data_IF_462151682654
#
_entry.id   IF_462151682654
#
_cell.length_a   1.000
_cell.length_b   1.000
_cell.length_c   1.000
_cell.angle_alpha   90.00
_cell.angle_beta   90.00
_cell.angle_gamma   90.00
#
_symmetry.space_group_name_H-M   'P 1'
#
loop_
_entity.id
_entity.type
_entity.pdbx_description
1 polymer ?
#
# COMPACT_ATOMS: atom_id res chain seq x y z
N UNK A 1 -7.91 -4.42 -8.13
CA UNK A 1 -8.96 -4.72 -7.47
C UNK A 1 -8.01 -4.96 -5.95
N UNK A 2 -8.14 -4.08 -4.79
CA UNK A 2 -7.82 -4.51 -3.66
C UNK A 2 -8.66 -5.63 -2.94
N UNK A 3 -9.78 -5.99 -3.43
CA UNK A 3 -10.79 -7.27 -2.86
C UNK A 3 -10.23 -8.46 -3.53
N UNK A 4 -10.64 -9.14 -5.03
CA UNK A 4 -10.33 -9.47 -5.27
C UNK A 4 -8.88 -10.11 -6.11
N UNK A 5 -8.08 -9.26 -5.77
CA UNK A 5 -6.29 -9.37 -6.37
C UNK A 5 -6.31 -9.17 -7.53
N UNK A 6 -7.54 -9.28 -8.59
CA UNK A 6 -7.46 -9.36 -10.16
C UNK A 6 -6.88 -7.63 -10.35
N UNK A 7 -6.16 -7.61 -11.48
CA UNK A 7 -5.94 -6.06 -12.37
C UNK A 7 -7.00 -5.83 -13.36
N UNK A 8 -7.36 -4.77 -13.89
CA UNK A 8 -8.31 -4.22 -14.82
C UNK A 8 -9.48 -3.34 -14.19
N UNK A 9 -9.80 -3.54 -12.91
CA UNK A 9 -10.83 -2.68 -12.04
C UNK A 9 -10.58 -2.23 -10.79
N UNK A 10 -11.38 -1.53 -10.62
CA UNK A 10 -11.39 -1.20 -9.27
C UNK A 10 -12.52 -2.22 -8.16
N UNK A 11 -12.28 -1.87 -6.93
CA UNK A 11 -13.24 -2.56 -5.78
C UNK A 11 -14.21 -2.28 -5.87
N UNK A 12 -14.71 -0.79 -6.40
CA UNK A 12 -16.30 -0.69 -6.63
C UNK A 12 -16.70 -1.48 -7.62
N UNK A 13 -15.92 -1.97 -8.94
CA UNK A 13 -16.24 -2.22 -10.27
C UNK A 13 -16.10 -3.83 -9.97
N UNK A 14 -15.88 -4.57 -8.93
CA UNK A 14 -14.83 -5.60 -8.63
C UNK A 14 -16.28 -6.66 -9.26
N UNK A 15 -16.12 -7.63 -9.97
CA UNK A 15 -16.94 -8.60 -10.20
C UNK A 15 -17.32 -9.87 -9.14
N UNK A 16 -15.83 -9.93 -7.96
CA UNK A 16 -16.50 -11.11 -7.10
C UNK A 16 -16.95 -9.93 -6.07
N UNK A 17 -17.82 -8.84 -6.20
CA UNK A 17 -17.85 -8.46 -4.64
C UNK A 17 -19.44 -8.48 -4.40
N UNK A 18 -19.75 -9.23 -4.97
CA UNK A 18 -21.39 -9.37 -4.62
C UNK A 18 -22.27 -10.93 -4.25
N UNK A 19 -21.43 -12.29 -4.09
CA UNK A 19 -21.77 -13.33 -3.55
C UNK A 19 -21.41 -13.37 -2.03
N UNK A 20 -22.51 -13.19 -1.43
CA UNK A 20 -23.15 -13.73 0.01
C UNK A 20 -21.82 -13.25 0.95
N UNK A 21 -21.62 -12.33 2.02
CA UNK A 21 -21.26 -12.23 3.30
C UNK A 21 -21.07 -13.30 4.16
N UNK A 22 -21.43 -14.50 3.59
CA UNK A 22 -21.38 -15.70 4.56
C UNK A 22 -20.93 -17.21 4.09
N UNK A 23 -19.94 -16.99 3.13
CA UNK A 23 -19.13 -18.06 2.66
C UNK A 23 -17.65 -18.10 2.91
N UNK A 24 -17.07 -18.74 4.01
CA UNK A 24 -15.97 -18.91 4.16
C UNK A 24 -14.44 -18.63 2.98
N UNK A 25 -13.64 -18.36 3.15
CA UNK A 25 -12.11 -18.35 2.64
C UNK A 25 -11.55 -16.96 1.60
N UNK A 26 -10.92 -16.07 2.96
CA UNK A 26 -9.94 -15.20 2.31
C UNK A 26 -10.83 -13.90 1.63
N UNK A 27 -12.39 -13.49 2.64
CA UNK A 27 -12.66 -11.98 2.19
C UNK A 27 -11.55 -11.18 3.26
N UNK A 28 -10.50 -10.33 2.45
CA UNK A 28 -9.76 -9.63 3.30
C UNK A 28 -10.38 -8.32 3.03
N UNK A 29 -10.50 -8.09 4.18
CA UNK A 29 -11.93 -6.83 4.35
C UNK A 29 -11.28 -5.79 3.84
N UNK A 30 -11.47 -5.40 2.74
CA UNK A 30 -11.21 -4.33 1.75
C UNK A 30 -12.15 -3.09 2.82
N UNK A 31 -11.33 -2.10 3.26
CA UNK A 31 -11.68 -0.69 4.11
C UNK A 31 -12.05 -0.70 5.49
N UNK A 32 -10.90 -1.73 6.01
CA UNK A 32 -10.25 -2.18 7.21
C UNK A 32 -8.86 -0.97 7.46
N UNK A 33 -8.81 -0.23 8.47
CA UNK A 33 -8.17 0.44 9.11
C UNK A 33 -7.06 -0.32 9.24
N UNK A 34 -5.86 -0.84 8.61
CA UNK A 34 -4.67 -2.10 8.88
C UNK A 34 -4.18 -1.68 10.23
N UNK A 35 -3.73 -0.59 10.43
CA UNK A 35 -3.27 -0.07 12.13
C UNK A 35 -4.50 -0.34 13.11
N UNK A 36 -5.74 -0.42 13.15
CA UNK A 36 -6.15 -0.65 14.07
C UNK A 36 -7.49 -2.03 14.13
N UNK A 37 -7.67 -1.82 12.84
CA UNK A 37 -8.91 -2.71 12.28
C UNK A 37 -10.38 -2.25 12.41
N UNK A 38 -10.25 -0.80 12.19
CA UNK A 38 -11.84 -0.37 12.08
C UNK A 38 -11.95 -0.07 10.69
N UNK A 39 -13.58 -0.92 10.40
CA UNK A 39 -13.95 -0.09 9.17
C UNK A 39 -14.45 1.17 8.98
N UNK A 40 -14.27 1.86 10.25
CA UNK A 40 -15.20 3.48 9.83
C UNK A 40 -13.63 4.47 9.25
N UNK A 41 -13.04 3.78 9.16
CA UNK A 41 -11.27 5.08 8.84
C UNK A 41 -10.42 4.16 7.93
N UNK A 42 -9.60 4.91 7.27
CA UNK A 42 -8.47 4.61 6.43
C UNK A 42 -7.45 4.48 7.70
N UNK A 43 -6.08 4.11 7.56
CA UNK A 43 -4.76 4.41 8.19
C UNK A 43 -4.27 6.18 8.20
N UNK A 44 -4.99 6.79 7.46
CA UNK A 44 -4.65 8.07 7.14
C UNK A 44 -5.57 8.96 8.28
N UNK A 45 -6.65 8.55 8.90
CA UNK A 45 -7.32 9.34 9.91
C UNK A 45 -7.21 8.23 10.96
N UNK A 46 -6.53 7.13 11.11
CA UNK A 46 -6.25 6.29 12.23
C UNK A 46 -5.94 7.29 13.66
N UNK A 47 -6.87 7.38 14.48
CA UNK A 47 -6.29 8.44 15.88
C UNK A 47 -5.48 6.97 16.66
N UNK A 48 -5.61 5.92 16.47
CA UNK A 48 -4.95 5.02 17.58
C UNK A 48 -3.57 5.19 17.57
N UNK A 49 -2.64 5.42 18.77
CA UNK A 49 -1.26 5.42 18.90
C UNK A 49 -0.68 4.55 17.78
N UNK A 50 0.42 4.62 16.92
CA UNK A 50 1.23 3.94 16.28
C UNK A 50 2.09 3.17 17.36
N UNK A 51 1.70 1.49 17.20
CA UNK A 51 2.79 0.89 17.78
C UNK A 51 3.70 0.17 16.77
N UNK A 52 5.14 0.08 17.61
CA UNK A 52 6.56 0.73 16.25
C UNK A 52 7.02 -1.41 16.34
N UNK A 53 6.27 -1.79 16.59
CA UNK A 53 6.53 -3.60 17.21
C UNK A 53 5.54 -3.70 15.36
N UNK A 54 4.19 -3.83 15.59
CA UNK A 54 3.44 -4.06 13.95
C UNK A 54 2.94 -3.19 14.05
N UNK A 55 3.12 -1.99 13.32
CA UNK A 55 2.22 -0.93 12.55
C UNK A 55 0.97 -1.08 11.97
N UNK A 56 1.22 -2.39 11.27
CA UNK A 56 0.13 -3.01 10.23
C UNK A 56 -0.34 -3.99 10.23
N UNK A 57 -0.45 -4.51 11.45
CA UNK A 57 -1.16 -5.69 12.13
C UNK A 57 -2.15 -6.40 11.78
N UNK A 58 -3.16 -5.31 10.99
CA UNK A 58 -4.35 -6.35 9.70
C UNK A 58 -4.02 -5.85 8.65
N UNK A 59 -3.19 -5.02 8.42
CA UNK A 59 -2.60 -5.15 6.51
C UNK A 59 -2.22 -7.07 6.41
N UNK A 60 -2.72 -7.42 5.23
CA UNK A 60 -2.44 -8.53 4.68
C UNK A 60 -1.44 -8.29 3.11
N UNK A 61 -0.28 -9.20 2.97
CA UNK A 61 0.61 -8.56 2.08
C UNK A 61 -0.19 -8.96 1.12
N UNK A 62 -0.05 -8.29 -0.34
CA UNK A 62 -0.30 -8.72 -1.63
C UNK A 62 0.59 -9.93 -2.71
N UNK A 63 2.04 -9.55 -2.14
CA UNK A 63 2.73 -10.74 -2.36
C UNK A 63 3.30 -11.89 -1.97
N UNK A 64 3.27 -12.07 -0.65
CA UNK A 64 3.61 -13.38 -0.13
C UNK A 64 2.23 -13.66 0.82
N UNK A 65 1.40 -13.38 1.00
CA UNK A 65 0.03 -13.31 1.45
C UNK A 65 0.24 -13.44 2.98
N UNK A 66 1.32 -13.04 3.83
CA UNK A 66 1.54 -12.60 5.27
C UNK A 66 1.02 -11.85 5.71
N UNK A 67 0.92 -11.62 7.01
CA UNK A 67 0.07 -10.29 7.85
C UNK A 67 0.87 -9.24 8.08
N UNK A 68 0.59 -8.03 8.85
CA UNK A 68 1.88 -7.82 9.27
C UNK A 68 2.42 -6.55 8.94
N UNK A 69 2.00 -6.58 7.61
CA UNK A 69 3.31 -5.81 6.77
C UNK A 69 2.43 -5.30 5.60
N UNK A 70 2.56 -4.39 4.79
CA UNK A 70 1.83 -3.94 3.64
C UNK A 70 3.13 -4.10 2.51
N UNK A 71 2.82 -4.76 1.07
CA UNK A 71 3.74 -4.94 -0.13
C UNK A 71 4.92 -4.33 0.17
N UNK A 72 4.78 -3.04 0.26
CA UNK A 72 5.80 -2.07 0.30
C UNK A 72 7.36 -1.98 1.03
N UNK A 73 6.62 -2.78 1.90
CA UNK A 73 7.75 -3.08 3.24
C UNK A 73 7.58 -4.68 3.41
N UNK A 74 7.76 -5.29 2.17
CA UNK A 74 7.57 -7.20 2.38
C UNK A 74 8.63 -7.55 2.12
N UNK A 75 9.51 -8.37 2.69
CA UNK A 75 11.12 -8.56 2.64
C UNK A 75 11.02 -9.64 1.41
N UNK A 76 9.85 -10.33 0.96
CA UNK A 76 10.24 -11.21 -0.32
C UNK A 76 9.57 -10.53 -1.46
N UNK A 77 9.32 -9.09 -1.39
CA UNK A 77 9.18 -8.30 -2.59
C UNK A 77 10.64 -7.94 -3.66
N UNK A 78 11.27 -8.19 -4.03
CA UNK A 78 12.36 -7.81 -4.99
C UNK A 78 11.67 -6.39 -5.76
N UNK A 79 10.66 -6.61 -6.10
CA UNK A 79 9.58 -5.43 -7.29
C UNK A 79 9.83 -3.67 -6.59
N UNK A 80 9.68 -3.94 -5.09
CA UNK A 80 9.43 -3.08 -4.01
C UNK A 80 8.17 -2.46 -4.33
N UNK A 81 8.25 -0.91 -4.04
CA UNK A 81 7.24 -0.39 -4.67
C UNK A 81 6.65 -0.01 -6.31
N UNK A 82 7.35 -0.67 -6.56
CA UNK A 82 7.01 -0.98 -8.82
C UNK A 82 6.61 -2.53 -8.91
N UNK A 83 5.47 -2.31 -8.80
CA UNK A 83 4.28 -3.47 -9.26
C UNK A 83 5.09 -4.23 -10.78
N UNK A 84 5.14 -3.21 -11.70
CA UNK A 84 5.71 -3.92 -12.53
C UNK A 84 6.94 -4.06 -13.34
N UNK A 85 7.60 -3.74 -11.92
CA UNK A 85 9.35 -3.45 -12.05
C UNK A 85 9.59 -2.16 -12.48
N UNK A 86 10.81 -1.86 -12.18
CA UNK A 86 11.46 -1.02 -12.28
C UNK A 86 12.02 -0.10 -11.48
N UNK A 87 12.75 1.46 -11.33
CA UNK A 87 12.91 2.35 -9.84
C UNK A 87 12.91 3.64 -10.17
N UNK A 88 13.21 4.26 -8.56
CA UNK A 88 13.05 5.79 -9.24
C UNK A 88 14.41 5.91 -10.25
N UNK A 89 13.85 7.10 -11.09
CA UNK A 89 14.59 7.81 -11.89
C UNK A 89 15.59 8.66 -11.57
N UNK A 90 15.48 8.89 -10.65
CA UNK A 90 16.43 10.08 -10.01
C UNK A 90 17.67 8.75 -9.41
N UNK A 91 17.34 8.05 -8.65
CA UNK A 91 18.53 7.23 -7.51
C UNK A 91 18.42 5.98 -7.99
N UNK A 92 18.09 5.35 -8.93
CA UNK A 92 17.37 3.68 -8.96
C UNK A 92 16.55 2.89 -7.86
N UNK A 93 16.81 3.82 -6.98
CA UNK A 93 15.99 2.69 -5.60
C UNK A 93 14.24 2.27 -5.69
N UNK A 94 13.91 1.69 -5.28
CA UNK A 94 12.40 0.79 -5.30
C UNK A 94 12.05 1.05 -4.23
N UNK A 95 12.45 1.47 -3.36
CA UNK A 95 11.86 1.59 -1.81
C UNK A 95 10.69 3.24 -1.95
N UNK A 96 10.74 4.30 -2.91
CA UNK A 96 10.23 4.96 -2.96
C UNK A 96 9.59 5.48 -4.41
N UNK A 97 8.83 6.11 -4.55
CA UNK A 97 8.28 6.67 -5.67
C UNK A 97 9.19 8.16 -6.22
N UNK A 98 9.52 8.19 -6.98
CA UNK A 98 10.34 9.63 -7.74
C UNK A 98 9.68 10.68 -7.65
N UNK A 99 8.19 10.95 -7.10
CA UNK A 99 8.08 12.31 -6.94
C UNK A 99 9.11 12.32 -5.02
N UNK A 100 8.89 11.37 -4.16
CA UNK A 100 9.40 11.22 -2.98
C UNK A 100 10.99 11.50 -3.14
N UNK A 101 11.56 11.27 -4.00
CA UNK A 101 12.63 11.10 -4.12
C UNK A 101 13.93 12.13 -3.99
N UNK A 102 14.53 12.23 -2.60
CA UNK A 102 15.34 13.72 -2.02
C UNK A 102 16.07 14.47 -3.11
N UNK A 103 16.92 13.29 -3.93
CA UNK A 103 17.47 14.70 -5.18
C UNK A 103 16.60 15.12 -5.78
N UNK A 104 15.49 14.44 -6.15
CA UNK A 104 14.03 15.12 -7.19
C UNK A 104 13.74 16.42 -6.39
N UNK A 105 13.44 16.42 -5.18
CA UNK A 105 13.33 17.54 -3.74
C UNK A 105 14.29 18.41 -3.57
N UNK A 106 15.16 18.53 -4.12
CA UNK A 106 16.34 19.17 -3.77
C UNK A 106 16.71 20.19 -4.84
N UNK A 107 16.10 19.69 -6.32
CA UNK A 107 16.20 20.13 -7.91
C UNK A 107 15.35 20.63 -7.92
N UNK A 108 14.08 20.36 -7.10
CA UNK A 108 12.57 21.40 -7.08
C UNK A 108 13.14 22.68 -6.47
N UNK A 109 13.30 22.38 -5.02
CA UNK A 109 13.48 23.52 -4.52
C UNK A 109 14.72 24.50 -4.70
N UNK A 110 15.81 23.72 -5.39
CA UNK A 110 16.85 24.98 -6.30
C UNK A 110 16.33 25.71 -7.36
N UNK A 111 15.23 25.13 -8.21
CA UNK A 111 14.66 25.90 -9.17
C UNK A 111 13.28 26.65 -8.91
N UNK A 112 13.40 26.72 -7.66
CA UNK A 112 12.01 27.59 -6.48
C UNK A 112 13.21 29.28 -6.61
N UNK A 113 14.40 28.92 -5.92
CA UNK A 113 15.11 29.79 -5.14
C UNK A 113 16.30 30.58 -6.36
N UNK A 114 15.46 30.70 -7.53
CA UNK A 114 16.34 30.80 -8.97
C UNK A 114 15.48 31.90 -9.67
N UNK A 115 14.50 31.78 -9.29
CA UNK A 115 13.08 32.69 -9.89
C UNK A 115 13.19 33.85 -9.15
#
# INVERSE_FOLDING_TARGET
CFNCRETGHSVKNCPKSGTDASTQGNQIATGICYHCGSTQHSIKNCKHPNKKDHPFKFASCFVCQGEGHLASQCPENDKGLYPNGGSCKYCKSVQHLAKDCKPNQLQGKLNIIII
#
